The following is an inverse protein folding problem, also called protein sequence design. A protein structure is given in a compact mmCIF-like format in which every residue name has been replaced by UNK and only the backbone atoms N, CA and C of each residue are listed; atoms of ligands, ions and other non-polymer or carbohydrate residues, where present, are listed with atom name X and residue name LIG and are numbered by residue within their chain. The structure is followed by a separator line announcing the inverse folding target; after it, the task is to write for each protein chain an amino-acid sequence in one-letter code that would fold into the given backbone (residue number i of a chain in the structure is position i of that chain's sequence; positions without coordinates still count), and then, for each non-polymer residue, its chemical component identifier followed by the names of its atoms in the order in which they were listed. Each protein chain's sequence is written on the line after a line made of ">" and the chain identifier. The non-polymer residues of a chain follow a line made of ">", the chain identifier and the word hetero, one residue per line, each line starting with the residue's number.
data_IF_540214948669
#
_entry.id   IF_540214948669
#
_cell.length_a   1.000
_cell.length_b   1.000
_cell.length_c   1.000
_cell.angle_alpha   90.00
_cell.angle_beta   90.00
_cell.angle_gamma   90.00
#
_symmetry.space_group_name_H-M   'P 1'
#
loop_
_entity.id
_entity.type
_entity.pdbx_description
1 polymer ?
#
# COMPACT_ATOMS: atom_id res chain seq x y z
N UNK A 1 21.19 -37.34 1.24
CA UNK A 1 20.46 -36.59 2.39
C UNK A 1 19.99 -35.05 1.90
N UNK A 2 20.83 -34.79 0.57
CA UNK A 2 20.65 -33.24 0.15
C UNK A 2 19.93 -33.48 -0.85
N UNK A 3 19.40 -34.46 -1.49
CA UNK A 3 18.44 -34.56 -3.03
C UNK A 3 17.40 -34.10 -2.75
N UNK A 4 16.66 -33.90 -1.54
CA UNK A 4 15.34 -33.15 -1.12
C UNK A 4 15.28 -31.46 -1.19
N UNK A 5 16.61 -30.98 -1.46
CA UNK A 5 16.72 -30.08 -1.71
C UNK A 5 16.85 -29.66 -3.34
N UNK A 6 17.48 -30.40 -4.26
CA UNK A 6 17.75 -30.31 -5.52
C UNK A 6 16.29 -30.17 -6.52
N UNK A 7 15.41 -31.58 -5.83
CA UNK A 7 14.86 -31.59 -6.66
C UNK A 7 13.47 -30.84 -6.62
N UNK A 8 13.35 -29.73 -5.48
CA UNK A 8 11.73 -29.28 -5.14
C UNK A 8 12.87 -27.84 -5.20
N UNK A 9 13.94 -27.48 -5.88
CA UNK A 9 14.98 -25.93 -6.51
C UNK A 9 13.94 -25.26 -6.93
N UNK A 10 12.91 -25.37 -8.13
CA UNK A 10 12.03 -24.64 -8.79
C UNK A 10 10.55 -24.09 -7.45
N UNK A 11 10.38 -25.44 -6.74
CA UNK A 11 9.38 -25.05 -6.05
C UNK A 11 10.01 -23.76 -4.75
N UNK A 12 10.76 -23.76 -4.03
CA UNK A 12 11.51 -22.75 -3.28
C UNK A 12 11.31 -21.81 -3.93
N UNK A 13 11.71 -21.50 -5.18
CA UNK A 13 11.66 -20.21 -6.11
C UNK A 13 10.58 -19.79 -6.19
N UNK A 14 9.59 -20.44 -6.65
CA UNK A 14 8.05 -20.03 -6.81
C UNK A 14 7.27 -19.77 -5.71
N UNK A 15 7.76 -20.53 -4.29
CA UNK A 15 7.29 -19.63 -3.25
C UNK A 15 8.29 -18.56 -3.03
N UNK A 16 9.29 -18.19 -3.10
CA UNK A 16 9.74 -16.97 -2.76
C UNK A 16 8.98 -15.30 -3.61
N UNK A 17 9.15 -16.20 -4.84
CA UNK A 17 8.39 -15.03 -5.54
C UNK A 17 6.83 -14.13 -5.40
N UNK A 18 6.01 -16.01 -4.85
CA UNK A 18 4.69 -15.39 -4.62
C UNK A 18 4.95 -14.48 -3.25
N UNK A 19 5.62 -15.31 -2.12
CA UNK A 19 5.45 -14.19 -1.16
C UNK A 19 5.97 -13.00 -1.23
N UNK A 20 6.99 -12.62 -1.96
CA UNK A 20 7.93 -11.32 -2.37
C UNK A 20 6.85 -10.56 -2.84
N UNK A 21 5.79 -11.12 -4.37
CA UNK A 21 4.66 -10.30 -4.38
C UNK A 21 3.62 -9.87 -3.40
N UNK A 22 3.13 -10.66 -2.44
CA UNK A 22 2.07 -10.67 -1.68
C UNK A 22 2.42 -9.90 -0.55
N UNK A 23 4.11 -9.73 0.20
CA UNK A 23 4.94 -8.48 0.80
C UNK A 23 4.59 -7.35 -0.19
N UNK A 24 5.01 -6.72 -1.03
CA UNK A 24 4.60 -5.90 -1.77
C UNK A 24 3.15 -5.48 -2.31
N UNK A 25 2.14 -6.02 -2.06
CA UNK A 25 1.14 -5.74 -2.22
C UNK A 25 0.71 -5.20 -0.74
N UNK A 26 1.08 -5.94 0.34
CA UNK A 26 0.63 -5.41 1.79
C UNK A 26 1.10 -4.17 1.87
N UNK A 27 2.46 -3.92 1.34
CA UNK A 27 3.48 -3.04 1.98
C UNK A 27 2.69 -1.56 1.26
N UNK A 28 2.27 -1.78 -0.14
CA UNK A 28 1.84 -0.59 -0.95
C UNK A 28 0.40 -0.02 -0.24
N UNK A 29 -0.47 -1.08 -0.10
CA UNK A 29 -1.83 -0.91 1.43
C UNK A 29 -1.35 -0.11 2.24
N UNK A 30 -0.41 -0.50 2.63
CA UNK A 30 0.11 0.13 3.97
C UNK A 30 0.63 1.34 4.00
N UNK A 31 1.27 1.67 2.93
CA UNK A 31 1.83 2.92 2.75
C UNK A 31 0.80 4.31 2.07
N UNK A 32 0.06 3.56 1.04
CA UNK A 32 -1.62 3.94 0.61
C UNK A 32 -2.12 4.49 1.69
N UNK A 33 -2.35 3.94 2.84
CA UNK A 33 -2.79 3.80 4.08
C UNK A 33 -2.45 4.89 4.94
N UNK A 34 -1.50 4.89 4.99
CA UNK A 34 0.07 6.07 5.54
C UNK A 34 0.00 7.59 4.96
N UNK A 35 0.00 7.10 4.01
CA UNK A 35 -0.32 8.60 2.87
C UNK A 35 -1.30 8.51 1.98
N UNK A 36 -2.98 9.25 3.16
CA UNK A 36 -4.14 9.12 2.90
C UNK A 36 -3.94 10.31 1.76
N UNK A 37 -4.46 9.42 0.35
CA UNK A 37 -4.47 10.53 -0.76
C UNK A 37 -5.72 11.12 -0.48
N UNK A 38 -5.33 12.16 0.58
CA UNK A 38 -6.43 13.37 0.76
C UNK A 38 -6.96 13.82 -0.35
N UNK A 39 -8.33 13.48 -0.44
CA UNK A 39 -9.10 13.99 -1.52
C UNK A 39 -9.35 15.12 -1.43
N UNK A 40 -8.76 16.30 -0.57
CA UNK A 40 -8.44 17.57 -0.72
C UNK A 40 -6.68 17.86 -1.28
N UNK A 41 -6.89 17.66 -2.40
CA UNK A 41 -6.08 18.40 -3.43
C UNK A 41 -5.31 19.34 -2.71
N UNK A 42 -4.11 19.05 -2.40
CA UNK A 42 -3.35 20.35 -1.67
C UNK A 42 -3.81 21.05 -0.36
N UNK A 43 -4.62 20.44 0.33
CA UNK A 43 -5.00 21.04 1.60
C UNK A 43 -5.99 21.78 1.63
N UNK A 44 -6.56 22.32 2.96
CA UNK A 44 -8.27 22.97 3.07
C UNK A 44 -7.91 24.24 2.16
N UNK A 45 -6.90 24.81 1.48
CA UNK A 45 -6.76 26.16 0.86
C UNK A 45 -7.25 25.68 -0.58
N UNK A 46 -6.85 24.17 -1.38
CA UNK A 46 -7.46 24.17 -2.43
C UNK A 46 -8.87 23.62 -2.69
N UNK A 47 -9.29 22.85 -1.47
CA UNK A 47 -10.37 21.97 -1.45
C UNK A 47 -11.58 22.31 -1.78
N UNK A 48 -12.56 21.89 -3.03
CA UNK A 48 -13.90 22.16 -2.85
C UNK A 48 -15.73 22.36 -2.21
N UNK A 49 -14.54 21.67 -1.16
CA UNK A 49 -15.53 22.10 0.19
C UNK A 49 -14.73 22.71 1.24
N UNK A 50 -14.22 23.82 0.92
CA UNK A 50 -13.42 24.22 2.07
C UNK A 50 -14.51 25.93 2.58
N UNK A 51 -15.51 26.13 1.87
CA UNK A 51 -16.75 26.75 2.04
C UNK A 51 -17.74 25.98 3.29
N UNK A 52 -17.49 24.39 3.68
CA UNK A 52 -18.11 23.93 4.72
C UNK A 52 -17.60 23.24 5.67
N UNK A 53 -16.56 23.20 5.31
CA UNK A 53 -15.58 23.05 6.62
C UNK A 53 -15.86 24.02 7.66
N UNK A 54 -15.41 25.32 7.56
CA UNK A 54 -15.40 26.63 8.27
C UNK A 54 -16.53 27.12 8.53
N UNK A 55 -17.58 27.44 9.18
CA UNK A 55 -18.65 28.11 9.02
C UNK A 55 -18.19 29.40 10.09
N UNK A 56 -17.75 30.18 8.92
CA UNK A 56 -17.72 31.79 9.78
C UNK A 56 -18.37 31.98 10.66
N UNK A 57 -18.65 31.85 12.08
CA UNK A 57 -19.80 32.42 12.82
C UNK A 57 -19.95 34.21 13.27
N UNK A 58 -20.53 34.29 12.62
CA UNK A 58 -20.40 36.06 12.43
C UNK A 58 -21.38 36.37 14.28
#
# INVERSE_FOLDING_TARGET
>A
MFLLIKENLATIIVVLVIAAAITAAVVKIIRDKRNPKSSCCGGCKGCMMRGSCHKEDE
#
